data_IF_521030603789
#
_entry.id   IF_521030603789
#
_cell.length_a   1.000
_cell.length_b   1.000
_cell.length_c   1.000
_cell.angle_alpha   90.00
_cell.angle_beta   90.00
_cell.angle_gamma   90.00
#
_symmetry.space_group_name_H-M   'P 1'
#
loop_
_entity.id
_entity.type
_entity.pdbx_description
1 polymer ?
#
# COMPACT_ATOMS: atom_id res chain seq x y z
N UNK A 1 -2.62 -4.66 -16.77
CA UNK A 1 -3.08 -3.84 -15.59
C UNK A 1 -1.77 -3.00 -15.00
N UNK A 2 -2.36 -1.76 -13.90
CA UNK A 2 -0.66 -1.27 -13.67
C UNK A 2 0.08 -1.52 -12.64
N UNK A 3 1.37 -1.54 -12.72
CA UNK A 3 2.04 -2.01 -11.56
C UNK A 3 2.34 -0.88 -10.72
N UNK A 4 2.20 -1.05 -9.54
CA UNK A 4 2.68 0.02 -8.50
C UNK A 4 4.40 -0.29 -8.02
N UNK A 5 4.55 0.97 -7.90
CA UNK A 5 6.03 0.94 -7.67
C UNK A 5 6.02 2.08 -5.45
N UNK A 6 6.50 1.29 -4.95
CA UNK A 6 6.23 1.41 -3.30
C UNK A 6 7.74 1.98 -2.78
N UNK A 7 7.97 3.49 -3.09
CA UNK A 7 9.09 3.62 -2.12
C UNK A 7 8.73 3.87 -0.84
N UNK A 8 9.45 3.33 0.49
CA UNK A 8 9.42 3.77 1.90
C UNK A 8 10.56 4.41 2.58
N UNK A 9 10.70 5.41 3.25
CA UNK A 9 11.99 5.61 3.81
C UNK A 9 11.54 6.72 4.83
N UNK A 10 12.58 6.72 5.91
CA UNK A 10 12.46 8.00 7.07
C UNK A 10 12.45 9.32 6.82
N UNK A 11 11.90 10.07 6.79
CA UNK A 11 11.43 11.09 6.61
C UNK A 11 12.56 12.05 7.67
N UNK A 12 13.18 13.00 6.65
CA UNK A 12 14.17 13.97 7.41
C UNK A 12 12.87 14.86 8.93
N UNK A 13 13.64 15.42 9.42
CA UNK A 13 12.74 16.59 10.14
C UNK A 13 12.39 17.51 9.37
N UNK A 14 13.17 18.20 8.34
CA UNK A 14 12.69 19.24 7.65
C UNK A 14 11.65 18.94 6.79
N UNK A 15 11.65 17.46 6.11
CA UNK A 15 10.20 16.98 5.28
C UNK A 15 9.16 16.74 6.53
N UNK A 16 9.52 16.76 7.78
CA UNK A 16 8.40 16.13 8.22
C UNK A 16 7.50 17.72 9.14
N UNK A 17 8.31 18.40 8.68
CA UNK A 17 8.09 19.84 9.28
C UNK A 17 7.21 20.68 7.96
N UNK A 18 7.91 19.97 6.56
CA UNK A 18 7.56 20.61 5.38
C UNK A 18 7.32 19.68 4.16
N UNK A 19 6.14 18.91 4.39
CA UNK A 19 5.86 18.15 3.26
C UNK A 19 6.42 18.36 2.05
N UNK A 20 5.99 20.02 1.54
CA UNK A 20 5.93 20.63 0.31
C UNK A 20 7.69 20.34 -0.63
N UNK A 21 8.53 20.10 0.47
CA UNK A 21 10.08 19.76 0.43
C UNK A 21 10.21 18.21 -0.55
N UNK A 22 8.87 17.54 -0.43
CA UNK A 22 8.67 16.21 -1.46
C UNK A 22 8.35 16.68 -2.79
N UNK A 23 7.60 17.95 -2.99
CA UNK A 23 7.40 17.77 -4.22
C UNK A 23 7.91 18.24 -6.03
N UNK A 24 9.58 18.62 -5.29
CA UNK A 24 10.58 18.45 -6.40
C UNK A 24 10.34 17.42 -7.06
N UNK A 25 10.48 16.38 -5.91
CA UNK A 25 10.46 15.09 -6.70
C UNK A 25 9.39 14.47 -6.92
N UNK A 26 8.34 14.17 -6.63
CA UNK A 26 6.98 13.86 -7.07
C UNK A 26 6.95 14.68 -8.64
N UNK A 27 6.53 15.73 -8.81
CA UNK A 27 7.04 16.43 -10.10
C UNK A 27 7.73 15.50 -10.82
N UNK A 28 8.74 15.17 -10.70
CA UNK A 28 9.55 14.65 -11.09
C UNK A 28 9.52 13.26 -11.50
N UNK A 29 8.87 12.69 -11.06
CA UNK A 29 8.30 11.29 -10.95
C UNK A 29 7.13 11.39 -11.81
N UNK A 30 6.13 12.26 -12.08
CA UNK A 30 5.09 12.29 -12.47
C UNK A 30 5.49 12.75 -13.80
N UNK A 31 6.28 13.38 -14.72
CA UNK A 31 7.07 13.68 -15.94
C UNK A 31 7.47 12.50 -16.68
N UNK A 32 7.57 11.33 -15.70
CA UNK A 32 8.76 9.68 -16.23
C UNK A 32 7.14 9.40 -17.31
N UNK A 33 7.89 8.80 -18.44
CA UNK A 33 7.37 8.21 -19.59
C UNK A 33 6.33 7.06 -18.68
N UNK A 34 5.34 6.70 -19.30
CA UNK A 34 4.42 5.61 -18.35
C UNK A 34 3.93 6.19 -16.75
N UNK A 35 4.24 7.17 -16.46
CA UNK A 35 3.82 7.17 -15.07
C UNK A 35 2.13 7.56 -15.13
N UNK A 36 1.23 7.18 -14.85
CA UNK A 36 0.08 6.76 -14.41
C UNK A 36 -0.48 7.86 -13.38
N UNK A 37 0.14 7.88 -11.90
CA UNK A 37 -0.25 8.38 -11.00
C UNK A 37 1.12 8.47 -10.04
N UNK A 38 1.21 9.28 -9.12
CA UNK A 38 1.83 9.74 -7.96
C UNK A 38 0.98 9.69 -6.94
N UNK A 39 0.79 9.09 -5.19
CA UNK A 39 0.74 9.29 -4.34
C UNK A 39 1.75 9.08 -3.41
N UNK A 40 1.14 9.63 -2.12
CA UNK A 40 2.32 9.86 -1.27
C UNK A 40 1.01 10.04 -0.02
N UNK A 41 1.74 9.65 0.97
CA UNK A 41 1.00 9.69 2.28
C UNK A 41 2.39 9.13 3.50
N UNK A 42 1.79 9.65 4.80
CA UNK A 42 2.93 9.20 5.68
C UNK A 42 1.98 7.78 6.87
N UNK A 43 3.02 7.07 7.18
CA UNK A 43 2.41 5.84 7.98
C UNK A 43 1.71 6.07 8.69
N UNK A 44 0.75 5.87 9.48
CA UNK A 44 -0.41 6.09 10.49
C UNK A 44 0.18 5.45 11.76
N UNK A 45 1.09 4.31 12.06
CA UNK A 45 2.07 4.08 13.51
C UNK A 45 3.05 4.85 13.68
N UNK A 46 3.66 5.13 12.53
CA UNK A 46 5.26 5.64 12.45
C UNK A 46 5.06 6.40 11.35
N UNK A 47 4.58 8.09 12.12
CA UNK A 47 4.73 9.44 11.30
C UNK A 47 5.71 10.20 10.46
N UNK A 48 6.75 9.46 10.84
CA UNK A 48 8.36 9.61 10.50
C UNK A 48 8.60 8.67 9.06
N UNK A 49 7.75 7.68 8.82
CA UNK A 49 7.88 7.06 7.56
C UNK A 49 7.06 8.07 6.18
N UNK A 50 8.04 8.21 5.37
CA UNK A 50 6.76 8.71 4.10
C UNK A 50 6.71 7.63 2.80
N UNK A 51 5.74 7.11 2.50
CA UNK A 51 5.71 6.31 1.21
C UNK A 51 4.58 6.89 0.28
N UNK A 52 5.47 6.47 -0.77
CA UNK A 52 4.99 7.46 -2.13
C UNK A 52 4.56 5.52 -3.14
N UNK A 53 3.67 6.28 -3.84
CA UNK A 53 3.14 5.21 -4.44
C UNK A 53 3.35 5.84 -5.97
N UNK A 54 3.63 4.83 -6.68
CA UNK A 54 4.30 5.02 -8.07
C UNK A 54 3.28 4.25 -9.17
N UNK A 55 2.02 4.64 -10.21
CA UNK A 55 1.46 4.10 -10.62
C UNK A 55 2.27 4.10 -11.94
N UNK A 56 2.61 2.59 -12.58
CA UNK A 56 2.82 3.07 -13.80
C UNK A 56 2.29 1.78 -14.91
N UNK A 57 2.10 2.58 -16.41
CA UNK A 57 1.36 1.65 -17.35
C UNK A 57 2.18 0.02 -17.88
N UNK A 58 3.15 0.12 -17.46
CA UNK A 58 4.13 -1.16 -17.56
C UNK A 58 5.18 -1.71 -16.55
N UNK A 59 5.96 -2.82 -16.12
CA UNK A 59 7.35 -3.00 -15.67
C UNK A 59 8.11 -2.57 -16.33
N UNK A 60 8.33 -2.16 -17.84
CA UNK A 60 9.60 -1.90 -18.43
C UNK A 60 9.18 -0.22 -18.38
N UNK A 61 8.19 0.43 -18.28
CA UNK A 61 8.38 2.04 -17.63
C UNK A 61 9.13 2.48 -16.74
N UNK A 62 8.42 1.17 -15.49
CA UNK A 62 8.91 1.79 -14.16
C UNK A 62 10.63 1.65 -14.66
N UNK A 63 11.51 0.56 -15.04
CA UNK A 63 12.95 0.20 -15.41
C UNK A 63 13.36 0.98 -15.67
N UNK A 64 12.41 1.84 -16.96
CA UNK A 64 13.21 2.63 -17.02
C UNK A 64 13.45 3.69 -17.15
N UNK A 65 12.71 4.17 -15.93
CA UNK A 65 13.31 5.47 -14.95
C UNK A 65 14.52 5.59 -14.47
N UNK A 66 14.37 4.11 -13.54
CA UNK A 66 15.81 3.34 -12.88
C UNK A 66 16.79 3.50 -13.38
N UNK A 67 17.19 3.13 -14.98
CA UNK A 67 18.23 3.50 -15.51
C UNK A 67 18.48 5.21 -16.15
N UNK A 68 17.69 6.15 -16.01
CA UNK A 68 18.10 7.14 -16.55
C UNK A 68 19.24 7.65 -16.06
N UNK A 69 20.20 8.83 -16.35
CA UNK A 69 21.06 9.36 -15.91
C UNK A 69 21.00 9.96 -14.85
N UNK A 70 19.86 10.91 -14.76
CA UNK A 70 19.32 11.70 -13.82
C UNK A 70 18.46 11.18 -12.55
N UNK A 71 18.34 10.18 -12.51
CA UNK A 71 17.59 9.62 -11.68
C UNK A 71 18.29 9.22 -10.39
N UNK A 72 19.24 8.84 -10.29
CA UNK A 72 20.06 9.17 -8.88
C UNK A 72 20.38 10.88 -8.44
N UNK A 73 20.02 11.42 -9.30
CA UNK A 73 20.40 12.86 -8.65
C UNK A 73 18.86 13.41 -7.85
N UNK A 74 17.83 12.90 -8.67
CA UNK A 74 16.49 13.16 -8.01
C UNK A 74 16.83 12.05 -6.46
N UNK A 75 17.03 10.91 -7.03
CA UNK A 75 16.51 10.78 -5.60
C UNK A 75 17.31 10.39 -3.61
N UNK A 76 18.56 11.42 -4.85
CA UNK A 76 19.26 11.93 -3.86
C UNK A 76 18.52 13.11 -2.95
N UNK A 77 18.04 14.07 -4.16
CA UNK A 77 17.63 15.04 -3.26
C UNK A 77 16.32 14.52 -3.04
N UNK A 78 15.76 13.63 -2.05
CA UNK A 78 14.86 13.66 -1.54
C UNK A 78 15.00 13.81 0.09
N UNK A 79 14.51 14.33 0.78
CA UNK A 79 15.24 15.01 1.86
C UNK A 79 14.75 14.01 3.07
N UNK A 80 15.34 12.57 3.22
CA UNK A 80 15.47 11.69 3.88
C UNK A 80 16.77 11.88 5.30
N UNK A 81 16.37 11.14 6.12
CA UNK A 81 17.00 10.92 7.73
C UNK A 81 18.35 10.39 7.61
N UNK A 82 18.45 8.93 6.26
CA UNK A 82 19.35 8.08 6.26
C UNK A 82 19.46 7.66 4.85
N UNK A 83 20.32 7.90 4.20
CA UNK A 83 20.70 6.97 2.55
C UNK A 83 20.04 5.94 2.65
N UNK A 84 20.22 5.15 4.01
CA UNK A 84 20.20 3.94 3.80
C UNK A 84 18.37 2.83 4.60
N UNK A 85 17.55 4.25 4.09
CA UNK A 85 16.16 3.90 4.63
C UNK A 85 15.22 3.37 3.72
N UNK A 86 15.68 4.02 2.55
CA UNK A 86 14.79 3.53 1.39
C UNK A 86 14.63 1.87 0.80
N UNK A 87 12.98 1.71 0.87
CA UNK A 87 12.65 0.84 0.66
C UNK A 87 12.00 0.57 -0.66
N UNK A 88 12.38 -0.43 -1.30
CA UNK A 88 11.42 -0.06 -3.18
C UNK A 88 10.80 -1.54 -3.02
N UNK A 89 9.25 -1.18 -3.31
CA UNK A 89 8.67 -2.77 -3.29
C UNK A 89 8.05 -2.34 -5.10
N UNK A 90 7.76 -3.49 -6.08
CA UNK A 90 7.18 -3.91 -7.23
C UNK A 90 6.01 -4.48 -6.98
N UNK A 91 4.88 -4.54 -7.08
CA UNK A 91 3.62 -5.22 -6.92
C UNK A 91 2.72 -4.98 -8.54
N UNK A 92 2.76 -6.32 -8.47
CA UNK A 92 1.68 -6.51 -9.83
C UNK A 92 -0.20 -7.00 -9.20
N UNK A 93 -0.20 -5.58 -9.07
CA UNK A 93 -1.73 -6.31 -8.56
C UNK A 93 -2.59 -6.70 -9.66
N UNK A 94 -3.85 -7.65 -9.71
CA UNK A 94 -4.84 -8.04 -10.19
C UNK A 94 -5.57 -6.85 -10.59
N UNK A 95 -6.38 -6.47 -10.03
CA UNK A 95 -6.75 -5.27 -10.36
C UNK A 95 -6.32 -3.81 -9.88
N UNK A 96 -7.02 -2.47 -10.16
CA UNK A 96 -6.16 -1.54 -10.27
C UNK A 96 -6.64 -0.32 -9.02
N UNK A 97 -5.45 -0.44 -8.10
CA UNK A 97 -5.26 -0.53 -6.79
C UNK A 97 -6.21 1.25 -6.29
N UNK A 98 -5.98 2.40 -6.64
CA UNK A 98 -6.35 3.22 -7.21
C UNK A 98 -7.30 3.08 -5.80
N UNK A 99 -8.88 3.01 -5.84
CA UNK A 99 -9.77 2.97 -5.12
C UNK A 99 -9.51 2.67 -3.87
N UNK A 100 -8.69 1.78 -3.80
CA UNK A 100 -8.06 1.98 -1.98
C UNK A 100 -7.50 3.11 -1.52
N UNK A 101 -7.32 4.06 -2.63
CA UNK A 101 -6.11 4.82 -1.89
C UNK A 101 -7.19 6.43 -2.18
N UNK A 102 -8.73 6.53 -2.16
CA UNK A 102 -9.77 7.50 -1.81
C UNK A 102 -10.08 7.24 -0.71
N UNK A 103 -10.04 5.96 0.36
CA UNK A 103 -10.21 6.29 1.33
C UNK A 103 -9.32 6.94 2.90
N UNK A 104 -10.24 7.41 3.47
CA UNK A 104 -8.88 7.96 4.47
C UNK A 104 -7.73 7.47 5.16
N UNK A 105 -7.70 6.26 5.35
CA UNK A 105 -6.64 5.55 5.37
C UNK A 105 -6.66 4.62 4.26
N UNK A 106 -5.25 4.08 3.66
CA UNK A 106 -5.56 2.93 3.09
C UNK A 106 -4.09 1.66 3.63
N UNK A 107 -4.55 0.76 3.80
CA UNK A 107 -3.66 -0.47 4.23
C UNK A 107 -2.94 -1.04 2.94
N UNK A 108 -1.73 -1.22 3.32
CA UNK A 108 -0.68 -1.88 2.30
C UNK A 108 0.01 -2.72 3.36
N UNK A 109 -0.49 -4.16 3.12
CA UNK A 109 0.09 -5.25 3.59
C UNK A 109 0.71 -6.18 2.65
N UNK A 110 2.02 -6.44 3.63
CA UNK A 110 2.81 -7.16 2.73
C UNK A 110 2.86 -8.46 3.18
N UNK A 111 2.53 -9.43 2.12
CA UNK A 111 1.94 -11.03 2.64
C UNK A 111 3.27 -11.68 2.86
N UNK A 112 4.15 -12.78 3.28
CA UNK A 112 4.77 -13.76 2.84
C UNK A 112 4.01 -14.72 3.31
N UNK A 113 4.17 -15.90 2.50
CA UNK A 113 3.16 -17.10 2.41
C UNK A 113 4.35 -18.08 2.95
N UNK A 114 3.98 -18.76 4.01
CA UNK A 114 4.79 -19.91 4.43
C UNK A 114 4.57 -21.17 3.66
N UNK A 115 5.83 -21.83 3.73
CA UNK A 115 6.10 -22.82 2.85
C UNK A 115 5.17 -23.82 2.04
N UNK A 116 5.22 -23.90 1.08
CA UNK A 116 4.41 -24.66 0.10
C UNK A 116 2.98 -24.84 0.11
N UNK A 117 2.49 -23.37 0.11
CA UNK A 117 1.15 -22.97 0.47
C UNK A 117 1.05 -22.47 -1.20
N UNK A 118 0.19 -23.30 -1.99
CA UNK A 118 -0.44 -23.08 -3.35
C UNK A 118 -0.92 -21.68 -3.01
N UNK A 119 -0.85 -21.12 -4.32
CA UNK A 119 -1.43 -19.60 -4.89
C UNK A 119 -2.97 -19.64 -4.72
N UNK A 120 -3.74 -21.29 -5.47
CA UNK A 120 -5.16 -21.24 -5.53
C UNK A 120 -5.56 -20.90 -3.70
N UNK A 121 -4.41 -21.05 -2.62
CA UNK A 121 -5.05 -21.28 -1.22
C UNK A 121 -4.77 -19.77 -0.35
N UNK A 122 -3.70 -19.15 -1.34
CA UNK A 122 -3.77 -17.51 -0.58
C UNK A 122 -4.82 -16.89 -1.15
N UNK A 123 -5.34 -16.82 -2.61
CA UNK A 123 -6.08 -16.59 -3.28
C UNK A 123 -7.72 -16.65 -2.18
N UNK A 124 -7.97 -18.05 -2.06
CA UNK A 124 -9.36 -18.21 -1.24
C UNK A 124 -9.14 -18.06 0.25
N UNK A 125 -7.99 -17.28 0.49
CA UNK A 125 -7.92 -16.53 1.96
C UNK A 125 -7.90 -15.57 1.89
N UNK A 126 -7.35 -14.83 0.85
CA UNK A 126 -8.18 -13.17 0.42
C UNK A 126 -9.19 -12.59 0.27
N UNK A 127 -9.86 -14.12 -0.48
CA UNK A 127 -11.43 -13.90 -0.66
C UNK A 127 -12.24 -14.35 0.85
N UNK A 128 -11.62 -14.82 1.82
CA UNK A 128 -12.67 -15.26 2.94
C UNK A 128 -12.49 -13.93 3.43
N UNK A 129 -11.42 -13.40 3.75
CA UNK A 129 -11.35 -12.05 4.47
C UNK A 129 -12.19 -11.21 3.95
N UNK A 130 -11.96 -10.78 2.92
CA UNK A 130 -13.32 -10.24 2.17
C UNK A 130 -14.49 -10.21 2.29
N UNK A 131 -15.06 -11.43 2.35
CA UNK A 131 -16.06 -11.85 2.86
C UNK A 131 -15.70 -12.09 4.31
N UNK A 132 -15.24 -11.83 5.38
CA UNK A 132 -15.22 -11.92 6.71
C UNK A 132 -15.67 -10.35 7.22
N UNK A 133 -14.98 -9.11 6.40
CA UNK A 133 -14.72 -7.79 6.68
C UNK A 133 -16.64 -7.12 6.05
N UNK A 134 -16.82 -7.67 4.82
CA UNK A 134 -18.38 -7.68 4.69
C UNK A 134 -19.55 -8.11 5.70
N UNK A 135 -19.04 -8.94 5.90
CA UNK A 135 -19.90 -9.37 7.11
C UNK A 135 -20.13 -8.96 8.43
N UNK A 136 -18.91 -8.47 9.07
CA UNK A 136 -18.55 -7.67 10.25
C UNK A 136 -19.33 -6.03 10.00
N UNK A 137 -19.32 -5.53 8.67
CA UNK A 137 -19.98 -4.43 8.90
C UNK A 137 -21.20 -4.84 8.46
N UNK A 138 -21.81 -5.22 8.04
CA UNK A 138 -23.62 -5.87 8.42
C UNK A 138 -24.17 -6.14 9.38
N UNK A 139 -22.96 -6.87 10.51
CA UNK A 139 -23.41 -7.07 11.48
C UNK A 139 -23.31 -6.15 12.56
N UNK A 140 -22.24 -5.32 12.42
CA UNK A 140 -21.96 -3.76 13.39
C UNK A 140 -22.91 -2.49 12.66
N UNK A 141 -23.83 -3.15 12.21
CA UNK A 141 -24.38 -1.73 11.31
C UNK A 141 -23.61 -0.78 10.33
N UNK A 142 -22.72 -1.12 10.32
CA UNK A 142 -21.62 0.19 9.08
C UNK A 142 -22.23 -0.37 7.66
N UNK A 143 -23.30 -1.15 7.53
CA UNK A 143 -23.58 -0.83 5.62
C UNK A 143 -23.30 -0.10 4.92
N UNK A 144 -23.53 1.03 5.47
CA UNK A 144 -23.06 2.40 4.63
C UNK A 144 -21.79 3.01 4.73
N UNK A 145 -21.14 2.40 5.60
CA UNK A 145 -19.67 3.32 5.28
C UNK A 145 -18.78 2.65 4.49
N UNK A 146 -18.34 3.54 3.72
CA UNK A 146 -17.65 3.51 2.28
C UNK A 146 -16.61 2.29 2.03
N UNK A 147 -15.74 1.92 3.11
CA UNK A 147 -15.02 1.47 3.30
C UNK A 147 -15.09 0.17 3.75
N UNK A 148 -14.31 -0.93 3.98
CA UNK A 148 -13.66 -1.07 2.84
C UNK A 148 -14.38 -1.62 1.75
N UNK A 149 -14.38 -1.44 0.57
CA UNK A 149 -15.30 -1.59 -0.66
C UNK A 149 -14.08 -2.30 -1.55
N UNK A 150 -13.43 -1.98 -1.64
CA UNK A 150 -12.29 -2.41 -2.14
C UNK A 150 -10.65 -3.21 -1.62
N UNK A 151 -10.40 -4.09 -2.68
CA UNK A 151 -9.12 -5.31 -2.01
C UNK A 151 -8.52 -5.39 -3.03
N UNK A 152 -7.25 -5.27 -3.66
CA UNK A 152 -6.50 -5.33 -4.85
C UNK A 152 -5.22 -5.95 -3.86
N UNK A 153 -4.87 -7.09 -4.62
CA UNK A 153 -3.81 -8.22 -4.36
C UNK A 153 -2.66 -8.26 -5.47
N UNK A 154 -1.72 -8.77 -5.52
CA UNK A 154 -0.75 -9.14 -6.38
C UNK A 154 0.61 -9.74 -5.83
N UNK A 155 1.56 -10.02 -6.94
CA UNK A 155 2.67 -10.41 -6.51
C UNK A 155 3.76 -9.09 -6.78
N UNK A 156 4.77 -9.75 -5.61
CA UNK A 156 5.82 -8.35 -4.94
C UNK A 156 7.18 -9.39 -5.82
N UNK A 157 7.29 -8.32 -7.34
CA UNK A 157 7.81 -8.56 -8.22
C UNK A 157 9.50 -8.97 -7.22
N UNK A 158 10.36 -9.61 -8.07
CA UNK A 158 11.54 -10.30 -7.56
C UNK A 158 11.78 -10.98 -6.13
N UNK A 159 10.39 -10.84 -5.11
CA UNK A 159 10.20 -11.88 -4.39
C UNK A 159 9.32 -13.08 -3.82
N UNK A 160 9.75 -14.21 -3.90
CA UNK A 160 9.23 -15.66 -4.10
C UNK A 160 7.97 -15.10 -2.89
N UNK A 161 7.51 -15.50 -3.38
CA UNK A 161 5.86 -16.60 -2.04
C UNK A 161 5.62 -15.11 -1.36
N UNK A 162 5.57 -13.42 -1.70
CA UNK A 162 5.41 -12.47 -1.44
C UNK A 162 4.48 -11.55 -2.35
N UNK A 163 3.40 -11.65 -1.40
CA UNK A 163 2.19 -10.66 -2.46
C UNK A 163 1.62 -9.36 -1.79
N UNK A 164 1.27 -8.28 -2.41
CA UNK A 164 1.30 -6.75 -1.85
C UNK A 164 -0.72 -7.29 -1.65
N UNK A 165 -1.10 -6.12 -0.61
CA UNK A 165 -2.52 -6.55 -0.73
C UNK A 165 -2.70 -4.88 -0.47
N UNK A 166 -3.97 -4.07 -1.10
CA UNK A 166 -4.17 -2.94 -0.85
C UNK A 166 -5.64 -2.67 -0.75
N UNK A 167 -5.90 -2.36 0.50
CA UNK A 167 -7.46 -2.06 1.22
C UNK A 167 -7.76 -0.71 1.89
N UNK A 168 -8.76 -0.37 1.20
CA UNK A 168 -9.30 1.44 2.20
C UNK A 168 -9.94 1.01 3.18
N UNK A 169 -9.59 1.88 4.32
CA UNK A 169 -10.80 2.08 5.32
C UNK A 169 -10.77 3.38 5.85
N UNK A 170 -11.64 3.56 6.78
CA UNK A 170 -12.42 4.75 7.21
C UNK A 170 -11.20 5.28 8.42
N UNK A 171 -10.87 4.35 9.12
CA UNK A 171 -9.99 4.55 10.00
C UNK A 171 -8.83 3.31 10.29
N UNK A 172 -7.99 3.88 10.88
CA UNK A 172 -6.50 2.58 11.31
C UNK A 172 -7.53 1.91 12.83
N UNK A 173 -8.46 2.43 13.61
CA UNK A 173 -9.41 1.82 14.48
C UNK A 173 -10.13 0.76 13.79
N UNK A 174 -11.20 1.19 12.65
CA UNK A 174 -12.24 0.26 11.84
C UNK A 174 -11.65 -1.00 11.37
N UNK A 175 -9.86 -0.98 10.90
CA UNK A 175 -9.60 -2.12 10.74
C UNK A 175 -9.07 -2.96 11.61
N UNK A 176 -8.29 -2.42 12.88
CA UNK A 176 -7.78 -3.05 14.32
C UNK A 176 -9.15 -3.66 15.13
N UNK A 177 -10.59 -3.27 14.69
CA UNK A 177 -12.01 -3.54 14.90
C UNK A 177 -12.28 -4.99 14.73
N UNK A 178 -12.03 -4.45 12.52
CA UNK A 178 -12.47 -6.17 12.35
C UNK A 178 -11.45 -7.22 12.69
N UNK A 179 -10.12 -6.92 12.40
CA UNK A 179 -8.72 -8.30 12.83
C UNK A 179 -9.53 -8.91 14.25
N UNK A 180 -9.62 -7.42 15.14
CA UNK A 180 -10.20 -8.20 16.41
C UNK A 180 -11.62 -9.37 16.26
N UNK A 181 -12.44 -9.02 15.62
CA UNK A 181 -13.96 -9.68 15.88
C UNK A 181 -13.06 -10.80 15.00
N UNK A 182 -12.58 -10.38 13.95
CA UNK A 182 -12.04 -12.00 13.40
C UNK A 182 -11.32 -13.64 14.49
N UNK A 183 -10.61 -12.48 15.39
CA UNK A 183 -10.10 -13.39 15.59
C UNK A 183 -11.06 -13.80 17.14
N UNK A 184 -11.62 -13.40 17.89
CA UNK A 184 -12.88 -13.41 18.99
C UNK A 184 -13.60 -14.44 18.36
N UNK A 185 -14.35 -14.82 17.00
CA UNK A 185 -15.02 -16.01 16.66
C UNK A 185 -14.52 -16.78 15.43
N UNK A 186 -14.07 -17.84 16.53
CA UNK A 186 -13.16 -18.67 15.82
C UNK A 186 -13.82 -19.75 14.79
N UNK A 187 -15.03 -19.63 14.46
CA UNK A 187 -16.18 -20.12 13.35
C UNK A 187 -15.52 -19.04 11.98
N UNK A 188 -14.85 -17.86 12.78
CA UNK A 188 -14.11 -16.85 11.01
C UNK A 188 -13.08 -17.22 11.07
N UNK A 189 -12.17 -18.10 11.62
CA UNK A 189 -10.84 -18.26 11.88
C UNK A 189 -10.91 -19.27 10.70
N UNK A 190 -10.39 -18.17 9.45
CA UNK A 190 -9.40 -18.95 9.03
C UNK A 190 -7.89 -18.96 9.36
N UNK A 191 -7.15 -20.23 9.28
CA UNK A 191 -6.19 -20.21 10.00
C UNK A 191 -5.11 -19.28 9.22
N UNK A 192 -5.38 -17.66 8.96
CA UNK A 192 -4.37 -17.50 7.97
C UNK A 192 -3.08 -16.91 8.44
N UNK A 193 -2.41 -17.25 10.06
CA UNK A 193 -1.48 -17.05 10.51
C UNK A 193 -0.57 -18.45 10.40
N UNK A 194 -1.23 -19.77 9.98
CA UNK A 194 -0.60 -20.89 9.98
C UNK A 194 0.17 -20.60 8.10
N UNK A 195 -0.39 -19.93 7.45
CA UNK A 195 -0.31 -19.80 5.87
C UNK A 195 0.70 -18.94 5.98
N UNK A 196 0.21 -17.74 6.31
CA UNK A 196 1.09 -16.22 6.14
C UNK A 196 1.47 -15.78 7.59
N UNK A 197 2.52 -14.70 7.12
CA UNK A 197 2.91 -13.39 7.81
C UNK A 197 2.76 -12.46 7.01
N UNK A 198 2.03 -11.10 7.97
CA UNK A 198 1.85 -10.23 7.48
C UNK A 198 2.55 -8.95 7.79
N UNK A 199 3.28 -8.17 7.07
CA UNK A 199 3.95 -6.83 7.54
C UNK A 199 2.18 -5.48 7.09
N UNK A 200 1.58 -5.77 8.30
CA UNK A 200 0.46 -4.36 8.16
C UNK A 200 1.20 -2.97 8.11
N UNK A 201 0.79 -1.99 7.12
CA UNK A 201 0.83 -0.77 7.00
C UNK A 201 0.15 -0.15 6.69
N UNK A 202 -0.67 1.14 7.54
CA UNK A 202 -1.70 2.06 6.89
C UNK A 202 -1.32 3.28 6.75
N UNK A 203 -1.61 3.67 5.57
CA UNK A 203 -1.14 5.24 5.06
C UNK A 203 -2.37 6.17 5.11
N UNK A 204 -2.14 7.40 5.71
CA UNK A 204 -2.67 8.70 5.62
C UNK A 204 -2.51 9.35 4.32
N UNK A 205 -3.38 9.17 3.02
CA UNK A 205 -2.79 9.67 2.07
C UNK A 205 -2.99 11.12 1.95
N UNK A 206 -1.79 12.01 2.01
CA UNK A 206 -1.90 13.30 1.22
C UNK A 206 -3.05 13.64 0.34
N UNK A 207 -3.89 13.78 0.49
CA UNK A 207 -5.15 14.02 -0.26
C UNK A 207 -3.91 16.10 -0.56
N UNK A 208 -3.70 16.31 -2.00
CA UNK A 208 -3.34 17.53 -2.61
C UNK A 208 -5.09 18.47 -2.36
N UNK A 209 -4.89 19.42 -1.71
CA UNK A 209 -6.33 20.40 -1.46
C UNK A 209 -6.49 20.23 -3.26
N UNK A 210 -7.51 19.62 -4.12
CA UNK A 210 -8.07 20.58 -5.21
C UNK A 210 -8.07 21.77 -5.06
N UNK A 211 -7.37 22.83 -5.36
CA UNK A 211 -7.55 24.46 -5.53
C UNK A 211 -9.15 24.34 -6.22
N UNK A 212 -9.53 25.04 -5.36
CA UNK A 212 -11.20 25.11 -5.39
C UNK A 212 -11.14 26.57 -6.40
#
# INVERSE_FOLDING_TARGET
>A
MPLVQILSFAASRALLSDSSLAKPFLEYLKKAEGCLNVIHGFQAEDSTRLMIFIFWKSSQDCDNLSKRDDYPLHIYELPTSLPSSLDIKKINFNKNPMRAFDAPVTDISIIKVKDDCPLEEVERTIASLKALVIRWKVENGLSDSAYPTYFAWGEVIGVPDTYGVSTGWDSVEGHVEVIKWIGENPENLVDISSIIEADIKHVTVARSCAAR
#
